data_IF_290203104483
#
_entry.id   IF_290203104483
#
_cell.length_a   1.000
_cell.length_b   1.000
_cell.length_c   1.000
_cell.angle_alpha   90.00
_cell.angle_beta   90.00
_cell.angle_gamma   90.00
#
_symmetry.space_group_name_H-M   'P 1'
#
loop_
_entity.id
_entity.type
_entity.pdbx_description
1 polymer ?
#
# COMPACT_ATOMS: atom_id res chain seq x y z
N UNK A 1 -20.11 10.18 3.24
CA UNK A 1 -20.62 8.91 3.21
C UNK A 1 -20.77 7.80 1.91
N UNK A 2 -20.59 8.43 0.54
CA UNK A 2 -20.80 7.83 -0.40
C UNK A 2 -18.91 6.86 -0.64
N UNK A 3 -18.24 7.69 0.05
CA UNK A 3 -17.03 7.32 0.31
C UNK A 3 -16.81 5.98 0.64
N UNK A 4 -17.29 5.86 2.33
CA UNK A 4 -17.40 4.63 3.21
C UNK A 4 -17.87 3.83 2.39
N UNK A 5 -18.73 3.72 1.98
CA UNK A 5 -19.63 2.58 1.27
C UNK A 5 -18.96 1.68 0.17
N UNK A 6 -18.08 2.63 -0.49
CA UNK A 6 -17.22 2.01 -1.29
C UNK A 6 -15.77 1.39 -0.77
N UNK A 7 -15.71 2.13 0.39
CA UNK A 7 -14.39 1.50 1.40
C UNK A 7 -15.39 0.07 1.58
N UNK A 8 -15.90 0.20 2.20
CA UNK A 8 -16.67 -1.30 3.00
C UNK A 8 -17.21 -2.65 1.44
N UNK A 9 -17.52 -2.05 0.72
CA UNK A 9 -17.18 -2.52 -0.55
C UNK A 9 -16.04 -3.33 -0.82
N UNK A 10 -15.19 -2.81 -0.83
CA UNK A 10 -13.55 -3.15 -1.23
C UNK A 10 -13.04 -4.13 -0.36
N UNK A 11 -13.31 -4.03 0.74
CA UNK A 11 -13.53 -4.88 2.38
C UNK A 11 -13.88 -6.40 1.87
N UNK A 12 -15.25 -6.20 2.13
CA UNK A 12 -16.17 -7.31 2.02
C UNK A 12 -16.48 -7.88 0.53
N UNK A 13 -15.71 -7.30 -0.54
CA UNK A 13 -16.26 -7.40 -2.21
C UNK A 13 -15.02 -7.82 -2.54
N UNK A 14 -13.93 -8.73 -1.80
CA UNK A 14 -12.82 -9.18 -2.38
C UNK A 14 -12.05 -8.45 -2.82
N UNK A 15 -11.59 -7.02 -2.35
CA UNK A 15 -10.61 -5.97 -2.86
C UNK A 15 -10.46 -5.62 -3.90
N UNK A 16 -11.82 -5.61 -4.75
CA UNK A 16 -11.97 -5.33 -6.31
C UNK A 16 -11.28 -3.59 -6.11
N UNK A 17 -10.26 -3.54 -7.60
CA UNK A 17 -9.87 -2.39 -7.79
C UNK A 17 -10.53 -1.06 -8.12
N UNK A 18 -11.90 -1.55 -8.81
CA UNK A 18 -12.99 -0.42 -9.16
C UNK A 18 -13.46 -0.13 -8.15
N UNK A 19 -13.93 -0.97 -6.63
CA UNK A 19 -14.38 -0.26 -5.57
C UNK A 19 -13.41 0.71 -4.53
N UNK A 20 -12.20 0.31 -4.67
CA UNK A 20 -11.28 1.36 -4.37
C UNK A 20 -11.09 2.43 -5.13
N UNK A 21 -11.07 2.46 -6.55
CA UNK A 21 -11.41 3.83 -7.20
C UNK A 21 -12.21 4.34 -7.04
N UNK A 22 -13.82 4.01 -6.73
CA UNK A 22 -14.24 5.12 -6.71
C UNK A 22 -14.76 5.65 -5.31
N UNK A 23 -14.27 4.73 -4.21
CA UNK A 23 -13.72 5.33 -2.65
C UNK A 23 -12.63 6.54 -2.93
N UNK A 24 -12.07 6.59 -3.43
CA UNK A 24 -11.13 7.73 -3.70
C UNK A 24 -11.20 8.73 -4.22
N UNK A 25 -12.37 8.43 -5.34
CA UNK A 25 -12.88 9.60 -6.10
C UNK A 25 -13.80 10.31 -5.74
N UNK A 26 -14.29 9.26 -4.48
CA UNK A 26 -15.70 9.98 -3.80
C UNK A 26 -15.44 10.60 -2.84
N UNK A 27 -13.95 10.54 -2.08
CA UNK A 27 -13.56 11.40 -1.27
C UNK A 27 -13.20 12.69 -2.16
N UNK A 28 -12.51 12.48 -2.93
CA UNK A 28 -11.77 13.82 -3.56
C UNK A 28 -12.74 14.32 -4.27
N UNK A 29 -13.71 14.02 -4.97
CA UNK A 29 -15.22 15.14 -4.92
C UNK A 29 -15.93 15.23 -3.79
N UNK A 30 -16.06 15.03 -2.61
CA UNK A 30 -16.44 15.56 -1.00
C UNK A 30 -15.12 16.53 -1.21
N UNK A 31 -14.34 16.82 -1.19
CA UNK A 31 -13.31 17.58 -0.80
C UNK A 31 -13.51 18.85 -1.51
N UNK A 32 -13.49 18.94 -3.39
CA UNK A 32 -13.90 19.94 -4.55
C UNK A 32 -15.01 20.13 -3.61
N UNK A 33 -15.87 19.89 -3.88
CA UNK A 33 -17.62 20.11 -3.70
C UNK A 33 -17.84 20.90 -2.56
N UNK A 34 -17.54 20.42 -1.26
CA UNK A 34 -17.60 20.58 -0.27
C UNK A 34 -16.17 21.09 0.75
N UNK A 35 -15.87 22.52 1.41
CA UNK A 35 -14.62 22.26 1.66
C UNK A 35 -14.96 21.96 3.31
N UNK A 36 -16.16 22.02 3.69
CA UNK A 36 -16.31 21.66 5.14
C UNK A 36 -15.67 20.37 5.44
N UNK A 37 -15.87 19.54 3.80
CA UNK A 37 -15.38 17.58 3.84
C UNK A 37 -13.90 17.85 4.40
N UNK A 38 -13.08 18.88 3.49
CA UNK A 38 -11.95 18.57 3.81
C UNK A 38 -11.62 18.94 5.42
N UNK A 39 -12.04 19.74 5.97
CA UNK A 39 -11.92 19.62 7.88
C UNK A 39 -12.45 18.72 8.52
N UNK A 40 -12.90 17.10 7.60
CA UNK A 40 -14.02 16.44 8.52
C UNK A 40 -12.10 15.22 8.63
N UNK A 41 -12.10 14.86 9.75
CA UNK A 41 -10.88 13.73 10.14
C UNK A 41 -10.54 12.51 9.94
N UNK A 42 -12.46 12.21 10.11
CA UNK A 42 -12.76 10.71 9.38
C UNK A 42 -12.36 10.64 8.31
N UNK A 43 -12.80 11.56 7.26
CA UNK A 43 -12.91 11.13 5.78
C UNK A 43 -11.53 10.98 5.60
N UNK A 44 -10.37 11.40 6.26
CA UNK A 44 -9.01 11.58 6.32
C UNK A 44 -8.04 10.31 6.38
N UNK A 45 -8.65 9.79 7.87
CA UNK A 45 -8.93 8.82 8.28
C UNK A 45 -9.15 7.34 7.54
N UNK A 46 -10.15 7.27 6.67
CA UNK A 46 -10.82 6.16 6.34
C UNK A 46 -10.30 6.39 4.92
N UNK A 47 -9.73 7.44 4.21
CA UNK A 47 -8.75 7.41 2.75
C UNK A 47 -7.61 6.91 2.91
N UNK A 48 -7.04 7.33 3.79
CA UNK A 48 -5.42 6.89 4.36
C UNK A 48 -5.94 5.51 4.73
N UNK A 49 -6.89 4.83 5.13
CA UNK A 49 -7.14 3.38 5.20
C UNK A 49 -6.72 2.34 4.12
N UNK A 50 -7.46 3.12 3.14
CA UNK A 50 -7.62 2.79 1.90
C UNK A 50 -5.93 2.22 1.40
N UNK A 51 -5.41 3.86 1.22
CA UNK A 51 -4.35 4.10 0.48
C UNK A 51 -3.19 3.32 0.85
N UNK A 52 -3.75 2.90 2.43
CA UNK A 52 -2.25 2.17 2.93
C UNK A 52 -2.43 1.21 2.41
N UNK A 53 -3.54 0.26 2.27
CA UNK A 53 -4.48 -1.18 1.73
C UNK A 53 -3.80 -1.42 0.41
N UNK A 54 -4.03 -0.02 -0.83
CA UNK A 54 -3.31 0.03 -1.91
C UNK A 54 -1.67 0.57 -2.21
N UNK A 55 -1.18 0.07 -0.95
CA UNK A 55 0.70 0.25 -1.03
C UNK A 55 0.63 2.13 -1.27
N UNK A 56 0.19 2.82 -1.51
CA UNK A 56 0.17 4.13 -1.70
C UNK A 56 0.61 4.37 -0.10
N UNK A 57 1.67 4.53 0.35
CA UNK A 57 2.27 4.57 1.43
C UNK A 57 2.59 6.53 2.00
N UNK A 58 2.94 7.11 1.14
CA UNK A 58 3.17 8.47 1.18
C UNK A 58 1.61 8.99 1.20
N UNK A 59 1.26 8.93 0.74
CA UNK A 59 -0.55 9.78 0.70
C UNK A 59 -1.47 9.03 2.29
N UNK A 60 -1.01 7.94 2.46
CA UNK A 60 -1.61 7.47 3.62
C UNK A 60 -0.63 8.15 4.83
N UNK A 61 0.54 8.27 4.61
CA UNK A 61 0.89 9.43 5.66
C UNK A 61 -0.01 11.04 6.12
N UNK A 62 0.54 11.22 4.92
CA UNK A 62 -0.16 12.56 4.51
C UNK A 62 -1.89 12.51 5.38
N UNK A 63 -2.56 11.48 4.61
CA UNK A 63 -4.16 11.65 5.20
C UNK A 63 -4.36 11.06 6.71
N UNK A 64 -2.87 10.01 7.45
CA UNK A 64 -3.24 10.14 8.81
C UNK A 64 -2.51 11.70 9.87
N UNK A 65 -1.78 12.09 8.56
CA UNK A 65 -1.09 13.57 9.36
C UNK A 65 -2.34 14.53 9.09
N UNK A 66 -2.93 14.85 8.52
CA UNK A 66 -4.27 15.45 8.26
C UNK A 66 -5.47 15.46 9.06
N UNK A 67 -5.69 14.08 9.06
CA UNK A 67 -6.73 13.41 10.55
C UNK A 67 -6.10 14.20 11.74
N UNK A 68 -4.85 14.41 12.12
CA UNK A 68 -3.89 14.67 13.55
C UNK A 68 -4.65 15.92 13.76
N UNK A 69 -4.13 16.38 12.70
CA UNK A 69 -4.07 18.05 12.71
C UNK A 69 -5.46 18.26 13.10
N UNK A 70 -6.62 17.77 12.36
CA UNK A 70 -7.75 18.48 12.50
C UNK A 70 -8.81 17.87 13.71
N UNK A 71 -8.09 17.32 14.18
CA UNK A 71 -8.65 15.90 15.40
C UNK A 71 -7.25 15.79 16.71
N UNK A 72 -6.57 16.81 16.87
CA UNK A 72 -5.28 16.12 17.99
C UNK A 72 -6.07 15.22 19.33
N UNK A 73 -6.84 14.94 19.67
CA UNK A 73 -7.36 14.39 20.83
C UNK A 73 -7.62 13.33 20.36
N UNK A 74 -8.18 12.78 18.91
CA UNK A 74 -8.45 11.50 18.33
C UNK A 74 -7.02 10.65 18.51
N UNK A 75 -6.61 9.69 19.22
CA UNK A 75 -5.19 9.50 18.97
C UNK A 75 -5.06 8.10 18.13
N UNK A 76 -6.32 7.60 17.52
CA UNK A 76 -6.31 6.38 16.16
C UNK A 76 -5.29 6.66 14.94
N UNK A 77 -5.62 7.89 14.18
CA UNK A 77 -4.61 8.77 13.51
C UNK A 77 -3.49 8.59 13.85
N UNK A 78 -3.16 9.03 14.86
CA UNK A 78 -1.41 9.28 15.18
C UNK A 78 -0.91 7.44 15.80
N UNK A 79 -1.39 7.07 15.64
CA UNK A 79 -1.06 5.68 16.50
C UNK A 79 -0.80 5.15 15.18
N UNK A 80 -1.69 4.68 14.16
CA UNK A 80 -1.84 4.52 12.79
C UNK A 80 -0.46 4.93 12.16
N UNK A 81 -0.37 6.00 12.21
CA UNK A 81 0.67 6.69 11.35
C UNK A 81 1.82 6.25 12.20
N UNK A 82 2.10 6.31 13.16
CA UNK A 82 3.53 5.93 13.98
C UNK A 82 3.88 4.19 13.37
N UNK A 83 2.71 3.66 13.80
CA UNK A 83 2.75 1.94 13.68
C UNK A 83 3.41 1.96 11.65
N UNK A 84 2.58 2.64 11.09
CA UNK A 84 3.29 3.02 9.60
C UNK A 84 4.69 3.13 9.32
N UNK A 85 5.24 4.41 9.92
CA UNK A 85 6.11 4.99 10.31
C UNK A 85 7.26 3.66 10.31
N UNK A 86 6.92 2.96 11.41
CA UNK A 86 7.80 1.81 11.99
C UNK A 86 8.14 0.61 11.28
N UNK A 87 7.14 0.41 10.72
CA UNK A 87 7.07 -0.57 9.90
C UNK A 87 7.83 -0.26 8.56
N UNK A 88 7.73 0.86 7.71
CA UNK A 88 8.41 1.46 6.14
C UNK A 88 9.93 1.52 6.46
N UNK A 89 10.24 1.99 7.70
CA UNK A 89 11.50 2.17 8.32
C UNK A 89 12.22 0.43 8.85
N UNK A 90 11.32 -0.25 9.22
CA UNK A 90 12.11 -1.76 9.35
C UNK A 90 12.11 -1.98 8.19
N UNK A 91 11.66 -1.91 6.88
CA UNK A 91 10.99 -2.71 5.77
C UNK A 91 11.85 -1.78 5.17
N UNK A 92 12.72 -0.61 4.82
CA UNK A 92 13.46 -0.13 4.02
C UNK A 92 15.08 -0.73 4.85
N UNK A 93 15.23 -0.82 5.58
CA UNK A 93 16.41 -1.15 6.52
C UNK A 93 16.76 -2.86 6.42
N UNK A 94 15.85 -3.56 5.98
CA UNK A 94 15.58 -4.70 5.76
C UNK A 94 16.11 -5.04 4.00
N UNK A 95 15.53 -3.90 3.08
CA UNK A 95 16.02 -4.01 2.12
C UNK A 95 17.57 -3.38 1.73
N UNK A 96 17.94 -2.42 2.47
CA UNK A 96 19.35 -1.98 2.66
C UNK A 96 20.02 -3.07 2.64
N UNK A 97 19.75 -3.82 3.90
CA UNK A 97 20.58 -4.71 4.61
C UNK A 97 20.18 -6.28 3.94
N UNK A 98 19.59 -6.79 2.63
CA UNK A 98 19.19 -7.81 2.26
C UNK A 98 18.91 -8.71 2.74
N UNK A 99 17.56 -8.52 4.03
CA UNK A 99 17.52 -9.04 5.34
C UNK A 99 18.23 -9.85 6.39
N UNK A 100 19.06 -9.11 6.61
CA UNK A 100 20.66 -9.33 7.45
C UNK A 100 21.02 -10.70 6.90
N UNK A 101 21.23 -11.02 5.81
CA UNK A 101 22.08 -12.52 4.94
C UNK A 101 23.04 -12.20 5.33
N UNK A 102 24.32 -12.85 5.84
CA UNK A 102 25.59 -13.01 5.51
C UNK A 102 26.00 -13.07 4.35
N UNK A 103 27.06 -12.50 3.90
CA UNK A 103 28.22 -13.06 2.49
C UNK A 103 27.98 -13.95 1.89
N UNK A 104 28.15 -15.11 2.92
CA UNK A 104 28.36 -16.61 2.32
C UNK A 104 27.09 -17.10 1.83
N UNK A 105 25.91 -17.13 2.54
CA UNK A 105 24.28 -17.38 2.66
C UNK A 105 23.73 -16.57 1.71
N UNK A 106 24.55 -14.95 1.14
CA UNK A 106 23.97 -14.47 -0.02
C UNK A 106 24.43 -15.24 -1.20
N UNK A 107 25.81 -15.16 -0.75
CA UNK A 107 25.84 -16.19 -2.59
C UNK A 107 25.74 -17.51 -3.16
N UNK A 108 25.09 -18.44 -2.16
CA UNK A 108 24.75 -19.61 -1.78
C UNK A 108 23.32 -19.64 -2.63
N UNK A 109 22.68 -18.20 -2.09
CA UNK A 109 21.22 -17.94 -2.63
C UNK A 109 21.33 -17.42 -4.22
N UNK A 110 22.15 -16.41 -4.32
CA UNK A 110 22.39 -15.91 -5.68
C UNK A 110 22.94 -16.82 -6.50
N UNK A 111 21.65 -17.67 -7.30
CA UNK A 111 21.93 -18.41 -8.49
C UNK A 111 21.08 -18.50 -9.34
N UNK A 112 21.04 -19.53 -10.70
CA UNK A 112 19.64 -19.60 -11.17
C UNK A 112 18.69 -20.50 -10.18
N UNK A 113 17.69 -20.23 -9.94
CA UNK A 113 16.34 -20.92 -9.64
C UNK A 113 15.82 -22.60 -9.81
N UNK A 114 16.58 -23.40 -9.23
CA UNK A 114 16.33 -24.50 -10.49
C UNK A 114 15.09 -24.92 -10.73
N UNK A 115 14.81 -25.48 -11.63
CA UNK A 115 13.46 -25.98 -12.53
C UNK A 115 12.67 -26.15 -12.12
N UNK A 116 12.21 -27.18 -10.91
CA UNK A 116 11.72 -27.82 -10.03
C UNK A 116 11.18 -27.06 -8.87
N UNK A 117 11.86 -26.32 -8.59
CA UNK A 117 11.33 -24.87 -7.19
C UNK A 117 10.58 -24.06 -7.93
N UNK A 118 10.34 -24.05 -9.54
CA UNK A 118 8.95 -23.18 -10.21
C UNK A 118 7.56 -23.70 -9.94
N UNK A 119 7.47 -25.12 -10.15
CA UNK A 119 6.71 -25.80 -9.84
C UNK A 119 5.87 -25.37 -10.62
N UNK A 120 4.56 -25.49 -10.70
CA UNK A 120 3.32 -25.08 -12.18
C UNK A 120 3.94 -23.87 -12.70
N UNK A 121 4.67 -23.07 -12.49
CA UNK A 121 5.18 -21.93 -13.55
C UNK A 121 6.67 -22.81 -14.29
N UNK A 122 6.68 -23.87 -13.85
CA UNK A 122 8.61 -24.46 -14.46
C UNK A 122 8.12 -26.05 -15.72
N UNK A 123 6.80 -25.66 -15.33
CA UNK A 123 5.91 -26.72 -16.40
C UNK A 123 6.30 -26.87 -18.01
N UNK A 124 5.90 -27.55 -18.70
CA UNK A 124 5.45 -26.87 -20.26
C UNK A 124 4.10 -26.21 -20.43
N UNK A 125 3.37 -25.49 -20.11
CA UNK A 125 2.36 -24.98 -19.42
C UNK A 125 2.25 -23.88 -18.71
N UNK A 126 3.86 -23.80 -18.44
CA UNK A 126 3.90 -22.59 -16.92
C UNK A 126 3.82 -21.08 -18.23
N UNK A 127 2.99 -20.06 -17.09
CA UNK A 127 3.19 -18.66 -17.85
C UNK A 127 4.64 -18.58 -18.47
N UNK A 128 4.96 -18.02 -20.17
CA UNK A 128 6.19 -17.54 -20.58
C UNK A 128 6.71 -16.65 -20.07
N UNK A 129 7.85 -16.54 -18.87
CA UNK A 129 8.27 -14.95 -18.77
C UNK A 129 8.11 -13.80 -19.88
N UNK A 130 7.47 -12.92 -19.71
CA UNK A 130 7.73 -11.82 -20.19
C UNK A 130 9.29 -11.44 -20.67
N UNK A 131 9.80 -11.20 -21.68
CA UNK A 131 11.42 -10.61 -21.62
C UNK A 131 10.81 -9.14 -20.56
N UNK A 132 12.54 -9.29 -20.40
CA UNK A 132 12.52 -7.78 -18.99
C UNK A 132 12.64 -6.70 -19.41
N UNK A 133 12.35 -5.98 -21.07
CA UNK A 133 12.53 -4.70 -21.31
C UNK A 133 11.47 -3.69 -21.18
N UNK A 134 10.47 -4.28 -20.31
CA UNK A 134 9.27 -3.33 -19.85
C UNK A 134 9.06 -2.77 -18.75
N UNK A 135 10.17 -3.13 -17.80
CA UNK A 135 10.60 -2.76 -15.91
C UNK A 135 11.88 -1.21 -16.41
N UNK A 136 10.83 -0.61 -17.15
CA UNK A 136 11.81 1.08 -16.66
C UNK A 136 12.14 1.58 -15.36
N UNK A 137 13.51 1.41 -15.09
CA UNK A 137 14.04 1.79 -13.66
C UNK A 137 12.74 3.29 -13.31
N UNK A 138 12.29 3.14 -12.38
CA UNK A 138 11.12 4.83 -12.05
C UNK A 138 12.78 5.71 -11.91
N UNK A 139 12.25 6.84 -12.73
CA UNK A 139 12.94 7.69 -12.38
C UNK A 139 13.41 8.58 -10.92
#
# INVERSE_FOLDING_TARGET
VLGNAHVSLFFAGGQSPQSARRALAAYGQAERVDPQAANNPDLHLNRATLLQYLERFQAALEGLSRAMVLDPTWEEPRKRHGNLMEFLSRLCGLLENRGKLRGKRRRGLVGPVPLPLLGPLGGPGGPRPSPLPTLRAGN
#
